data_IF_157694043794
#
_entry.id   IF_157694043794
#
_cell.length_a   1.000
_cell.length_b   1.000
_cell.length_c   1.000
_cell.angle_alpha   90.00
_cell.angle_beta   90.00
_cell.angle_gamma   90.00
#
_symmetry.space_group_name_H-M   'P 1'
#
loop_
_entity.id
_entity.type
_entity.pdbx_description
1 polymer ?
#
# COMPACT_ATOMS: atom_id res chain seq x y z
N UNK A 1 21.19 0.85 15.23
CA UNK A 1 20.64 0.84 13.93
C UNK A 1 20.76 -0.62 13.35
N UNK A 2 21.24 -1.28 13.82
CA UNK A 2 20.89 -2.92 14.11
C UNK A 2 19.45 -3.39 14.57
N UNK A 3 19.29 -3.26 15.64
CA UNK A 3 18.00 -3.41 16.28
C UNK A 3 16.89 -3.05 15.19
N UNK A 4 16.98 -1.61 15.09
CA UNK A 4 16.27 -1.32 14.20
C UNK A 4 15.74 -1.93 12.85
N UNK A 5 16.67 -2.29 11.89
CA UNK A 5 16.85 -3.31 10.63
C UNK A 5 16.04 -4.50 11.31
N UNK A 6 16.72 -5.30 12.44
CA UNK A 6 15.88 -6.28 12.68
C UNK A 6 14.28 -6.20 13.09
N UNK A 7 13.86 -4.84 13.47
CA UNK A 7 12.31 -4.52 13.71
C UNK A 7 11.82 -4.47 12.97
N UNK A 8 12.54 -3.89 11.41
CA UNK A 8 11.50 -3.51 10.71
C UNK A 8 11.37 -4.76 9.84
N UNK A 9 12.71 -5.74 9.44
CA UNK A 9 12.19 -7.21 8.83
C UNK A 9 11.15 -7.87 9.55
N UNK A 10 11.28 -7.72 10.29
CA UNK A 10 10.33 -8.76 11.46
C UNK A 10 8.77 -8.13 11.18
N UNK A 11 8.76 -7.20 11.21
CA UNK A 11 7.55 -6.77 10.71
C UNK A 11 6.75 -7.06 9.39
N UNK A 12 8.08 -6.60 8.76
CA UNK A 12 7.75 -6.88 6.91
C UNK A 12 7.41 -8.18 6.66
N UNK A 13 8.39 -9.26 7.42
CA UNK A 13 7.79 -10.46 7.60
C UNK A 13 7.08 -11.11 8.22
N UNK A 14 6.13 -10.58 8.93
CA UNK A 14 5.20 -11.15 9.59
C UNK A 14 4.27 -10.63 8.96
N UNK A 15 4.02 -9.34 7.73
CA UNK A 15 3.28 -8.90 6.79
C UNK A 15 3.01 -9.48 5.79
N UNK A 16 3.78 -10.48 5.27
CA UNK A 16 3.65 -11.82 4.35
C UNK A 16 3.61 -12.90 4.57
N UNK A 17 3.60 -13.39 6.28
CA UNK A 17 3.66 -14.70 6.68
C UNK A 17 2.38 -15.38 5.83
N UNK A 18 1.69 -14.86 5.79
CA UNK A 18 0.05 -15.93 5.27
C UNK A 18 0.25 -15.86 3.98
N UNK A 19 1.21 -15.22 3.22
CA UNK A 19 1.30 -14.89 1.81
C UNK A 19 2.29 -16.72 1.36
N UNK A 20 1.81 -16.97 0.02
CA UNK A 20 2.33 -18.54 -0.34
C UNK A 20 4.10 -17.62 -0.95
N UNK A 21 4.90 -19.62 -0.65
CA UNK A 21 6.32 -19.45 -0.56
C UNK A 21 6.63 -18.72 -2.20
N UNK A 22 7.67 -17.99 -2.28
CA UNK A 22 8.42 -17.43 -3.62
C UNK A 22 7.29 -16.12 -3.90
N UNK A 23 6.17 -16.09 -3.43
CA UNK A 23 5.32 -14.84 -3.76
C UNK A 23 6.11 -14.22 -2.71
N UNK A 24 5.58 -14.52 -1.11
CA UNK A 24 6.09 -13.89 -0.02
C UNK A 24 7.46 -12.98 0.30
N UNK A 25 8.84 -14.36 -0.44
CA UNK A 25 10.17 -13.32 -0.31
C UNK A 25 9.87 -12.52 -1.67
N UNK A 26 9.06 -12.41 -2.70
CA UNK A 26 8.97 -11.21 -3.62
C UNK A 26 8.44 -9.95 -3.40
N UNK A 27 7.80 -10.13 -2.25
CA UNK A 27 6.78 -8.96 -1.96
C UNK A 27 7.78 -8.52 -0.52
N UNK A 28 8.36 -9.25 -0.12
CA UNK A 28 9.66 -8.98 1.15
C UNK A 28 10.43 -8.03 0.69
N UNK A 29 11.06 -8.52 -0.27
CA UNK A 29 12.19 -7.46 -1.74
C UNK A 29 11.60 -6.44 -1.96
N UNK A 30 10.45 -6.44 -2.45
CA UNK A 30 9.49 -5.30 -2.68
C UNK A 30 9.11 -4.10 -1.66
N UNK A 31 9.23 -4.85 -0.33
CA UNK A 31 9.02 -4.17 1.07
C UNK A 31 10.15 -3.22 1.42
N UNK A 32 11.16 -4.28 1.24
CA UNK A 32 12.64 -3.51 1.60
C UNK A 32 13.02 -2.22 0.51
N UNK A 33 12.96 -2.93 -0.30
CA UNK A 33 13.23 -1.52 -1.12
C UNK A 33 12.24 -0.34 -1.19
N UNK A 34 11.25 -0.40 -0.57
CA UNK A 34 10.69 1.02 -0.40
C UNK A 34 10.86 1.67 0.95
N UNK A 35 10.99 0.74 1.60
CA UNK A 35 11.59 1.13 3.20
C UNK A 35 12.75 1.50 3.23
N UNK A 36 14.08 0.98 2.68
CA UNK A 36 15.24 1.46 2.42
C UNK A 36 15.35 2.89 1.97
N UNK A 37 14.18 3.13 0.72
CA UNK A 37 14.58 4.70 0.23
C UNK A 37 14.90 4.35 -1.35
N UNK A 38 15.51 2.64 -1.98
CA UNK A 38 15.70 3.14 -2.92
C UNK A 38 15.08 3.04 -4.25
N UNK A 39 12.96 2.99 -3.83
CA UNK A 39 12.61 3.53 -4.76
C UNK A 39 12.45 5.30 -5.00
N UNK A 40 12.94 5.83 -4.02
CA UNK A 40 12.52 7.14 -4.11
C UNK A 40 13.93 7.94 -5.29
N UNK A 41 15.02 7.26 -4.78
CA UNK A 41 16.27 7.39 -5.91
C UNK A 41 16.05 6.86 -7.24
N UNK A 42 15.39 5.75 -7.20
CA UNK A 42 14.94 5.22 -8.85
C UNK A 42 13.69 5.61 -9.43
N UNK A 43 13.26 6.82 -8.60
CA UNK A 43 11.75 7.66 -9.23
C UNK A 43 10.82 7.01 -9.48
N UNK A 44 10.79 5.94 -8.14
CA UNK A 44 9.45 4.71 -8.64
C UNK A 44 9.93 4.04 -9.36
N UNK A 45 10.86 3.34 -10.11
CA UNK A 45 11.23 2.24 -10.91
C UNK A 45 11.49 1.60 -9.73
N UNK A 46 10.71 0.30 -10.15
CA UNK A 46 10.99 -0.98 -9.43
C UNK A 46 12.17 -1.99 -9.72
N UNK A 47 12.34 -2.35 -11.20
CA UNK A 47 13.43 -3.02 -11.24
C UNK A 47 14.52 -2.75 -11.03
N UNK A 48 14.82 -1.19 -11.15
CA UNK A 48 16.00 -0.65 -10.85
C UNK A 48 16.23 -0.36 -9.04
N UNK A 49 15.15 0.42 -8.58
CA UNK A 49 14.67 -0.05 -7.31
C UNK A 49 15.38 -1.13 -6.64
N UNK A 50 14.73 -2.74 -7.19
CA UNK A 50 15.27 -3.98 -6.44
C UNK A 50 16.54 -3.98 -6.90
N UNK A 51 17.23 -3.58 -7.99
CA UNK A 51 18.66 -3.81 -8.15
C UNK A 51 19.43 -3.09 -7.38
N UNK A 52 19.25 -1.64 -6.77
CA UNK A 52 19.72 -0.34 -6.02
C UNK A 52 19.91 -1.72 -4.30
N UNK A 53 19.07 -2.05 -4.20
CA UNK A 53 19.15 -3.01 -2.60
C UNK A 53 20.21 -4.22 -2.48
N UNK A 54 20.70 -4.46 -3.92
CA UNK A 54 21.82 -5.55 -3.68
C UNK A 54 21.49 -6.96 -4.72
N UNK A 55 20.15 -7.01 -5.18
CA UNK A 55 19.49 -8.02 -5.15
C UNK A 55 20.22 -8.54 -6.52
N UNK A 56 20.36 -10.28 -6.66
CA UNK A 56 21.24 -11.10 -8.09
C UNK A 56 19.82 -10.16 -9.23
N UNK A 57 20.16 -10.89 -10.31
CA UNK A 57 18.87 -10.68 -11.29
C UNK A 57 18.00 -11.67 -11.10
N UNK A 58 18.47 -12.55 -10.95
CA UNK A 58 17.19 -14.13 -10.63
C UNK A 58 16.27 -13.57 -9.49
N UNK A 59 16.64 -12.86 -8.24
CA UNK A 59 15.96 -12.75 -7.68
C UNK A 59 14.90 -11.09 -7.68
N UNK A 60 15.84 -10.27 -8.42
CA UNK A 60 14.88 -9.59 -9.02
C UNK A 60 13.82 -9.45 -10.36
N UNK A 61 13.75 -10.29 -10.77
CA UNK A 61 13.19 -10.88 -11.38
C UNK A 61 12.07 -11.92 -11.00
N UNK A 62 12.43 -12.80 -10.19
CA UNK A 62 10.94 -13.45 -9.04
C UNK A 62 10.26 -12.50 -7.98
N UNK A 63 11.12 -11.04 -7.39
CA UNK A 63 10.17 -9.82 -6.94
C UNK A 63 9.63 -9.62 -8.05
N UNK A 64 10.01 -8.90 -9.06
CA UNK A 64 9.21 -8.77 -10.16
C UNK A 64 7.95 -9.47 -10.43
N UNK A 65 7.61 -10.76 -10.54
CA UNK A 65 7.10 -11.75 -10.95
C UNK A 65 5.74 -12.05 -9.44
N UNK A 66 6.34 -12.20 -8.67
CA UNK A 66 5.49 -11.82 -7.46
C UNK A 66 4.60 -10.84 -7.28
N UNK A 67 5.10 -9.29 -8.22
CA UNK A 67 4.06 -8.21 -7.88
C UNK A 67 3.25 -8.30 -8.68
N UNK A 68 3.17 -8.53 -9.97
CA UNK A 68 2.42 -8.75 -11.16
C UNK A 68 1.58 -10.37 -11.21
N UNK A 69 2.09 -11.68 -10.48
CA UNK A 69 1.74 -12.67 -11.25
C UNK A 69 1.07 -13.62 -9.65
N UNK A 70 1.84 -12.85 -8.73
CA UNK A 70 2.01 -13.29 -7.07
C UNK A 70 0.72 -13.67 -6.52
N UNK A 71 0.25 -14.53 -5.67
CA UNK A 71 -0.66 -15.36 -5.10
C UNK A 71 -1.37 -14.36 -3.81
N UNK A 72 -1.48 -12.92 -4.04
CA UNK A 72 -1.69 -12.06 -3.12
C UNK A 72 -2.80 -10.71 -3.58
N UNK A 73 -3.41 -10.57 -1.78
CA UNK A 73 -4.26 -9.49 -2.33
C UNK A 73 -3.92 -8.52 -1.28
N UNK A 74 -4.56 -6.56 -1.65
CA UNK A 74 -4.69 -6.20 -1.27
C UNK A 74 -5.14 -6.23 -0.16
N UNK A 75 -6.20 -6.99 0.24
CA UNK A 75 -7.04 -7.31 1.60
C UNK A 75 -6.36 -7.85 2.39
N UNK A 76 -5.65 -9.30 2.17
CA UNK A 76 -5.15 -9.67 2.83
C UNK A 76 -4.03 -8.98 3.68
N UNK A 77 -2.90 -8.00 2.38
CA UNK A 77 -1.80 -7.42 2.86
C UNK A 77 -2.69 -6.15 4.29
N UNK A 78 -3.45 -5.61 3.57
CA UNK A 78 -3.91 -4.76 4.78
C UNK A 78 -4.70 -5.47 6.27
N UNK A 79 -4.97 -6.75 5.66
CA UNK A 79 -5.42 -7.28 7.29
C UNK A 79 -4.17 -8.28 7.90
N UNK A 80 -3.02 -8.14 7.36
CA UNK A 80 -2.44 -8.78 7.78
C UNK A 80 -1.51 -7.54 8.83
N UNK A 81 -1.61 -6.28 7.82
CA UNK A 81 -0.71 -4.79 8.87
C UNK A 81 -1.70 -4.59 9.63
N UNK A 82 -2.95 -4.53 9.70
CA UNK A 82 -3.85 -4.14 11.07
C UNK A 82 -3.41 -5.27 11.95
N UNK A 83 -3.59 -6.55 12.02
CA UNK A 83 -2.99 -7.96 12.83
C UNK A 83 -1.76 -7.27 13.79
N UNK A 84 -0.61 -7.10 12.74
CA UNK A 84 0.77 -6.54 13.55
C UNK A 84 0.63 -5.73 13.99
N UNK A 85 0.13 -4.33 13.86
CA UNK A 85 -0.13 -2.80 15.03
C UNK A 85 -0.51 -3.49 15.77
N UNK A 86 -1.67 -3.73 15.74
CA UNK A 86 -2.77 -4.47 16.95
C UNK A 86 -2.13 -5.32 17.81
N UNK A 87 -1.48 -6.14 17.52
CA UNK A 87 -0.26 -7.11 18.16
C UNK A 87 0.58 -6.56 18.73
N UNK A 88 1.09 -5.39 18.19
CA UNK A 88 2.25 -4.45 18.58
C UNK A 88 1.81 -3.51 19.81
N UNK A 89 0.55 -3.49 20.51
CA UNK A 89 0.07 -3.31 21.36
C UNK A 89 0.34 -1.60 21.23
N UNK A 90 0.86 -0.75 20.95
CA UNK A 90 1.00 1.21 20.49
C UNK A 90 -0.36 1.76 20.04
N UNK A 91 -0.88 0.88 19.39
CA UNK A 91 -1.79 1.61 18.84
C UNK A 91 -3.30 1.79 19.58
N UNK A 92 -4.18 2.70 20.01
CA UNK A 92 -4.96 2.87 20.78
C UNK A 92 -6.19 3.56 20.08
N UNK A 93 -7.22 2.69 20.27
CA UNK A 93 -8.42 3.27 18.93
C UNK A 93 -8.99 4.03 19.97
N UNK A 94 -9.13 5.25 18.99
CA UNK A 94 -10.28 6.38 19.41
C UNK A 94 -11.15 6.31 19.57
N UNK A 95 -12.33 6.84 20.78
CA UNK A 95 -13.30 6.33 20.95
C UNK A 95 -14.36 7.99 20.89
N UNK A 96 -15.47 8.15 20.52
CA UNK A 96 -16.14 9.39 20.57
C UNK A 96 -17.89 9.15 20.99
N UNK A 97 -18.46 9.15 22.46
CA UNK A 97 -19.70 8.82 22.57
C UNK A 97 -20.24 7.26 22.31
N UNK A 98 -18.74 6.65 22.44
CA UNK A 98 -19.02 4.98 22.29
C UNK A 98 -19.24 4.57 20.88
N UNK A 99 -19.01 5.33 20.05
CA UNK A 99 -18.52 4.87 18.80
C UNK A 99 -17.07 5.08 18.28
N UNK A 100 -16.79 4.17 17.22
CA UNK A 100 -15.07 4.11 16.90
C UNK A 100 -15.27 4.80 15.70
N UNK A 101 -14.32 6.31 15.55
CA UNK A 101 -14.15 6.88 14.35
C UNK A 101 -13.45 6.11 13.06
N UNK A 102 -14.07 6.63 11.88
CA UNK A 102 -13.83 5.78 10.61
C UNK A 102 -13.19 7.06 9.99
N UNK A 103 -11.94 7.32 9.14
CA UNK A 103 -11.96 7.51 8.06
C UNK A 103 -11.99 7.21 6.58
N UNK A 104 -12.86 7.78 5.48
CA UNK A 104 -12.38 7.54 4.43
C UNK A 104 -11.95 9.12 3.33
N UNK A 105 -10.84 8.43 2.54
CA UNK A 105 -10.20 8.98 1.61
C UNK A 105 -9.89 8.64 0.29
N UNK A 106 -9.76 9.61 -0.60
CA UNK A 106 -10.02 9.10 -2.35
C UNK A 106 -8.71 9.49 -2.11
N UNK A 107 -7.84 9.56 -2.82
CA UNK A 107 -6.22 9.35 -3.51
C UNK A 107 -6.87 9.14 -5.03
N UNK A 108 -5.51 9.65 -5.69
CA UNK A 108 -5.57 9.44 -7.23
C UNK A 108 -3.92 9.21 -7.71
N UNK A 109 -3.62 8.28 -8.30
CA UNK A 109 -2.52 8.16 -9.14
C UNK A 109 -2.82 9.05 -10.44
N UNK A 110 -2.39 10.37 -11.09
CA UNK A 110 -2.55 10.57 -11.88
C UNK A 110 -1.38 10.21 -13.41
N UNK A 111 -1.82 9.70 -14.47
CA UNK A 111 -1.23 9.31 -15.22
C UNK A 111 -1.29 9.36 -16.79
N UNK A 112 -1.11 11.13 -16.93
CA UNK A 112 -1.74 12.18 -18.05
C UNK A 112 -1.40 11.33 -18.90
N UNK A 113 -0.16 10.38 -19.47
CA UNK A 113 0.86 10.01 -20.70
C UNK A 113 -0.14 8.45 -20.73
N UNK A 114 -0.90 7.80 -19.45
CA UNK A 114 -1.31 6.49 -20.02
C UNK A 114 -2.10 6.56 -21.43
N UNK A 115 -1.78 6.26 -22.30
CA UNK A 115 -3.23 5.79 -22.87
C UNK A 115 -3.85 4.62 -23.32
N UNK A 116 -5.58 5.11 -22.84
CA UNK A 116 -6.35 4.22 -22.62
C UNK A 116 -6.45 4.03 -21.40
N UNK A 117 -6.36 4.92 -20.41
CA UNK A 117 -6.64 4.89 -18.61
C UNK A 117 -7.87 4.72 -18.37
N UNK A 118 -8.24 3.96 -18.20
CA UNK A 118 -9.78 3.33 -18.04
C UNK A 118 -10.48 4.47 -16.92
N UNK A 119 -9.64 5.31 -16.59
CA UNK A 119 -10.52 6.19 -15.15
C UNK A 119 -9.57 7.46 -15.23
N UNK A 120 -10.65 8.76 -14.57
CA UNK A 120 -10.01 9.77 -14.61
C UNK A 120 -10.24 10.17 -13.29
N UNK A 121 -9.53 11.21 -13.00
CA UNK A 121 -9.83 12.15 -10.94
C UNK A 121 -9.65 13.39 -11.59
N UNK A 122 -10.46 14.33 -10.97
CA UNK A 122 -10.32 15.89 -11.06
C UNK A 122 -8.53 16.37 -10.30
N UNK A 123 -7.88 16.57 -10.88
CA UNK A 123 -6.75 17.45 -11.06
C UNK A 123 -6.64 18.80 -10.71
N UNK A 124 -6.48 19.56 -9.35
CA UNK A 124 -7.09 20.68 -9.05
C UNK A 124 -6.03 21.66 -9.74
N UNK A 125 -4.76 21.59 -9.63
CA UNK A 125 -3.88 22.43 -9.93
C UNK A 125 -3.88 22.58 -11.52
N UNK A 126 -4.74 21.64 -12.28
CA UNK A 126 -4.79 21.61 -13.71
C UNK A 126 -6.17 21.87 -14.16
N UNK A 127 -6.62 22.09 -13.26
CA UNK A 127 -8.47 22.84 -13.38
C UNK A 127 -9.57 21.73 -14.17
N UNK A 128 -8.89 20.72 -14.14
CA UNK A 128 -9.62 19.43 -15.32
C UNK A 128 -9.41 17.77 -14.55
N UNK A 129 -9.95 17.29 -15.03
CA UNK A 129 -9.92 15.59 -15.10
C UNK A 129 -9.17 15.31 -16.04
N UNK A 130 -7.87 14.21 -15.16
CA UNK A 130 -6.84 13.91 -16.10
C UNK A 130 -7.20 12.30 -15.81
N UNK A 131 -6.62 11.80 -16.56
CA UNK A 131 -6.71 10.21 -16.59
C UNK A 131 -5.49 9.48 -15.46
N UNK A 132 -6.52 9.11 -14.37
CA UNK A 132 -5.75 8.73 -12.99
C UNK A 132 -6.36 7.11 -12.42
N UNK A 133 -5.62 6.41 -12.03
CA UNK A 133 -6.21 5.56 -10.91
C UNK A 133 -6.78 5.94 -9.26
N UNK A 134 -7.93 5.82 -9.24
CA UNK A 134 -8.27 6.30 -7.89
C UNK A 134 -8.29 5.66 -7.39
N UNK A 135 -7.89 5.58 -5.91
CA UNK A 135 -7.71 4.40 -4.85
C UNK A 135 -8.66 5.22 -3.74
N UNK A 136 -9.41 4.10 -3.09
CA UNK A 136 -10.19 4.97 -1.69
C UNK A 136 -9.86 4.16 -0.47
N UNK A 137 -9.21 4.55 0.62
CA UNK A 137 -8.76 3.56 1.94
C UNK A 137 -9.55 4.27 2.85
N UNK A 138 -10.48 3.07 3.39
CA UNK A 138 -11.13 3.03 5.06
C UNK A 138 -10.31 2.71 5.69
N UNK A 139 -10.05 3.72 7.01
CA UNK A 139 -9.53 3.42 8.27
C UNK A 139 -9.92 4.05 9.32
N UNK A 140 -9.44 3.14 10.13
CA UNK A 140 -10.01 3.06 12.00
C UNK A 140 -9.34 4.07 12.52
N UNK A 141 -9.85 5.21 12.85
CA UNK A 141 -9.03 6.58 13.68
C UNK A 141 -8.46 6.44 15.16
N UNK A 142 -7.33 6.04 15.73
CA UNK A 142 -6.55 6.09 16.62
C UNK A 142 -5.02 6.90 16.89
N UNK A 143 -4.24 6.34 17.78
CA UNK A 143 -3.12 7.23 18.29
C UNK A 143 -2.01 6.13 18.57
N UNK A 144 -1.12 6.12 18.27
CA UNK A 144 0.56 6.03 18.44
C UNK A 144 1.22 6.83 19.29
N UNK A 145 1.76 6.69 20.67
CA UNK A 145 2.67 7.83 20.95
C UNK A 145 1.59 9.23 21.43
N UNK A 146 0.29 9.32 21.13
CA UNK A 146 -0.26 10.24 21.28
C UNK A 146 -1.00 10.95 19.84
N UNK A 147 0.20 10.54 18.88
CA UNK A 147 -0.15 11.15 17.65
C UNK A 147 -1.61 10.25 16.85
N UNK A 148 -2.01 11.07 15.93
CA UNK A 148 -3.02 10.16 15.72
C UNK A 148 -2.76 9.48 14.09
N UNK A 149 -3.03 8.57 14.37
CA UNK A 149 -2.49 7.47 13.58
C UNK A 149 -3.98 6.69 12.72
N UNK A 150 -4.11 6.65 11.17
CA UNK A 150 -5.36 6.27 11.04
C UNK A 150 -4.91 4.51 10.29
N UNK A 151 -5.43 3.45 11.29
CA UNK A 151 -5.32 1.94 10.95
C UNK A 151 -6.15 1.42 9.36
N UNK A 152 -5.37 1.03 8.46
CA UNK A 152 -5.84 0.72 6.81
C UNK A 152 -7.08 -0.55 7.36
N UNK A 153 -8.06 -0.54 7.19
CA UNK A 153 -9.24 -1.41 6.87
C UNK A 153 -9.77 -2.04 5.88
N UNK A 154 -9.47 -1.10 4.89
CA UNK A 154 -9.92 -1.63 3.35
C UNK A 154 -9.53 -0.58 2.45
N UNK A 155 -9.12 -1.03 1.14
CA UNK A 155 -8.62 -0.74 0.40
C UNK A 155 -9.13 -0.95 -1.02
N UNK A 156 -9.86 -0.23 -1.65
CA UNK A 156 -10.75 -0.04 -3.01
C UNK A 156 -10.09 0.67 -4.20
N UNK A 157 -9.80 0.08 -5.05
CA UNK A 157 -9.51 0.63 -6.46
C UNK A 157 -11.00 1.00 -7.46
N UNK A 158 -11.11 1.99 -8.16
CA UNK A 158 -11.88 2.18 -9.28
C UNK A 158 -11.80 1.04 -10.45
N UNK A 159 -12.96 0.12 -10.37
CA UNK A 159 -13.06 -0.37 -11.57
C UNK A 159 -13.35 -0.25 -12.84
N UNK A 160 -12.53 -0.27 -14.06
CA UNK A 160 -12.91 0.65 -15.31
C UNK A 160 -14.13 -0.16 -15.90
N UNK A 161 -14.51 -1.36 -15.30
CA UNK A 161 -15.61 -1.83 -15.80
C UNK A 161 -16.80 -1.64 -15.77
N UNK A 162 -16.83 -1.16 -14.20
CA UNK A 162 -17.80 -0.61 -13.52
C UNK A 162 -18.46 1.11 -14.12
N UNK A 163 -19.44 1.38 -14.82
CA UNK A 163 -20.03 2.52 -15.16
C UNK A 163 -20.07 3.47 -14.32
N UNK A 164 -20.64 2.75 -12.85
CA UNK A 164 -20.74 3.65 -11.92
C UNK A 164 -19.77 4.90 -11.44
N UNK A 165 -20.63 6.34 -11.41
CA UNK A 165 -19.37 7.32 -11.25
C UNK A 165 -19.13 6.71 -9.59
N UNK A 166 -17.45 6.20 -9.68
CA UNK A 166 -17.32 5.62 -8.70
C UNK A 166 -16.78 6.43 -7.51
N UNK A 167 -17.33 7.37 -7.21
CA UNK A 167 -17.17 8.38 -5.89
C UNK A 167 -17.76 7.95 -5.04
N UNK A 168 -19.21 7.60 -5.33
CA UNK A 168 -20.02 6.60 -4.81
C UNK A 168 -19.89 5.37 -3.82
N UNK A 169 -19.05 4.59 -4.47
CA UNK A 169 -19.11 3.37 -3.81
C UNK A 169 -17.84 3.44 -3.12
N UNK A 170 -16.97 4.57 -3.41
CA UNK A 170 -15.91 4.06 -2.71
C UNK A 170 -15.78 5.12 -1.15
N UNK A 171 -16.93 5.70 -1.17
CA UNK A 171 -17.41 5.95 0.23
C UNK A 171 -18.73 5.70 0.39
#
# INVERSE_FOLDING_TARGET
MQEAVYRVLTLVSALVVDVPIGTNLGLLHLFWMLLSGKALLTRGAIIPGLSAVGLSEGAVRRAWAALGRGSWTSDRLVTSWARVVEAEGSWQPHQHGGYQPVAVDITAFWRPRLQGCPTSHYHATAGKALPAIPMGIIALIGSVDAQRFGLPRGLVRADPKDPSPSAHRLA
#
